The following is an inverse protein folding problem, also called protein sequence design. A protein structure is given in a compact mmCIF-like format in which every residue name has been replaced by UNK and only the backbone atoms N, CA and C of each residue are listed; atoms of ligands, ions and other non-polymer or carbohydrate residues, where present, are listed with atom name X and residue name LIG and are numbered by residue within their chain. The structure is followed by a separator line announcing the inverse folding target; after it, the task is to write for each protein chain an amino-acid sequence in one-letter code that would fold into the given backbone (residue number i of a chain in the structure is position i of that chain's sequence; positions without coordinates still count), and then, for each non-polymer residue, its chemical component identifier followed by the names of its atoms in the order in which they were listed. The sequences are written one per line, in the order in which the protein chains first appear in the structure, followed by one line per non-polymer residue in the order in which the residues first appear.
data_IF_583212138175
#
_entry.id   IF_583212138175
#
_cell.length_a   1.000
_cell.length_b   1.000
_cell.length_c   1.000
_cell.angle_alpha   90.00
_cell.angle_beta   90.00
_cell.angle_gamma   90.00
#
_symmetry.space_group_name_H-M   'P 1'
#
loop_
_entity.id
_entity.type
_entity.pdbx_description
1 polymer ?
#
# COMPACT_ATOMS: atom_id res chain seq x y z
N UNK A 1 1.02 12.80 -22.23
CA UNK A 1 0.32 13.56 -23.11
C UNK A 1 0.59 14.79 -22.31
N UNK A 2 -0.05 15.34 -21.57
CA UNK A 2 0.32 16.84 -20.77
C UNK A 2 1.94 16.87 -20.08
N UNK A 3 2.52 16.24 -19.77
CA UNK A 3 3.57 16.01 -19.60
C UNK A 3 5.02 15.99 -20.25
N UNK A 4 4.64 15.09 -21.79
CA UNK A 4 5.49 15.41 -22.37
C UNK A 4 5.54 16.49 -23.35
N UNK A 5 3.68 17.26 -23.65
CA UNK A 5 3.65 18.59 -23.92
C UNK A 5 4.52 20.08 -23.10
N UNK A 6 4.52 19.53 -21.88
CA UNK A 6 5.43 20.03 -21.25
C UNK A 6 7.21 20.10 -20.96
N UNK A 7 7.56 19.27 -22.15
CA UNK A 7 9.09 19.28 -22.39
C UNK A 7 9.44 17.94 -21.51
N UNK A 8 9.11 17.42 -20.60
CA UNK A 8 9.43 16.32 -19.75
C UNK A 8 9.97 15.04 -20.49
N UNK A 9 10.65 14.52 -20.18
CA UNK A 9 11.19 12.89 -20.30
C UNK A 9 10.92 11.94 -19.50
N UNK A 10 10.19 10.90 -19.89
CA UNK A 10 9.23 10.33 -19.07
C UNK A 10 9.69 9.05 -18.77
N UNK A 11 9.75 8.32 -17.91
CA UNK A 11 9.62 7.00 -17.85
C UNK A 11 8.81 6.32 -16.75
N UNK A 12 8.17 5.12 -17.72
CA UNK A 12 7.26 4.58 -16.33
C UNK A 12 7.55 2.93 -16.43
N UNK A 13 6.41 2.50 -15.13
CA UNK A 13 6.74 1.20 -14.72
C UNK A 13 5.73 1.05 -13.68
N UNK A 14 4.91 -0.72 -13.98
CA UNK A 14 4.00 -1.01 -12.93
C UNK A 14 4.85 -1.65 -12.35
N UNK A 15 4.62 -1.30 -10.33
CA UNK A 15 5.84 -1.72 -9.48
C UNK A 15 4.24 -2.47 -8.66
N UNK A 16 4.92 -4.09 -7.77
CA UNK A 16 4.24 -4.42 -6.88
C UNK A 16 4.49 -4.61 -5.46
N UNK A 17 3.72 -3.51 -4.53
CA UNK A 17 4.07 -3.50 -3.09
C UNK A 17 5.03 -5.00 -2.57
N UNK A 18 4.45 -6.08 -2.91
CA UNK A 18 5.11 -7.51 -2.61
C UNK A 18 6.82 -7.35 -3.00
N UNK A 19 7.14 -6.91 -4.55
CA UNK A 19 8.10 -7.62 -5.36
C UNK A 19 9.13 -5.94 -5.35
N UNK A 20 8.51 -5.22 -5.02
CA UNK A 20 9.72 -3.96 -4.99
C UNK A 20 9.33 -3.05 -3.40
N UNK A 21 8.53 -3.13 -2.47
CA UNK A 21 8.72 -2.97 -1.01
C UNK A 21 8.83 -3.79 -0.29
N UNK A 22 9.08 -5.16 -0.12
CA UNK A 22 9.20 -6.29 0.93
C UNK A 22 8.26 -5.90 1.56
N UNK A 23 6.79 -6.00 1.37
CA UNK A 23 5.96 -5.38 2.15
C UNK A 23 4.46 -6.75 1.36
N UNK A 24 4.44 -7.28 2.83
CA UNK A 24 3.50 -8.31 2.26
C UNK A 24 1.89 -7.79 1.75
N UNK A 25 1.76 -6.76 1.04
CA UNK A 25 0.76 -6.57 0.22
C UNK A 25 0.85 -6.88 -1.05
N UNK A 26 -0.23 -6.91 -2.05
CA UNK A 26 -0.29 -7.03 -3.47
C UNK A 26 -0.90 -6.28 -4.07
N UNK A 27 -0.39 -4.94 -4.59
CA UNK A 27 -0.68 -3.70 -4.93
C UNK A 27 0.38 -3.53 -5.83
N UNK A 28 -0.39 -3.17 -7.20
CA UNK A 28 0.06 -2.84 -8.64
C UNK A 28 -0.22 -1.50 -8.40
N UNK A 29 0.63 -0.39 -8.91
CA UNK A 29 0.89 0.63 -9.27
C UNK A 29 1.70 0.79 -10.29
N UNK A 30 0.99 1.87 -11.69
CA UNK A 30 2.08 2.52 -12.27
C UNK A 30 2.67 3.35 -11.48
N UNK A 31 4.13 3.75 -11.74
CA UNK A 31 4.82 4.63 -11.76
C UNK A 31 5.40 5.61 -12.77
N UNK A 32 5.00 6.74 -12.95
CA UNK A 32 5.54 7.61 -13.64
C UNK A 32 6.37 8.93 -13.23
N UNK A 33 7.77 8.59 -13.96
CA UNK A 33 9.13 9.53 -13.07
C UNK A 33 9.21 10.55 -14.49
N UNK A 34 8.56 11.85 -14.46
CA UNK A 34 9.48 12.51 -15.23
C UNK A 34 10.27 13.74 -15.19
N UNK A 35 11.83 13.99 -16.20
CA UNK A 35 12.89 14.67 -15.89
C UNK A 35 12.63 15.81 -16.48
N UNK A 36 13.09 17.12 -16.26
CA UNK A 36 13.12 17.86 -17.35
C UNK A 36 14.48 18.56 -17.82
N UNK A 37 15.17 17.29 -17.56
CA UNK A 37 16.78 17.11 -18.02
C UNK A 37 16.77 15.75 -18.79
N UNK A 38 17.47 15.69 -20.00
CA UNK A 38 17.91 14.03 -20.99
C UNK A 38 19.09 13.51 -19.81
N UNK A 39 19.86 14.10 -19.20
CA UNK A 39 20.73 13.00 -18.52
C UNK A 39 20.21 13.21 -17.33
N UNK A 40 19.46 13.47 -16.94
CA UNK A 40 18.91 12.32 -15.29
C UNK A 40 18.13 11.82 -15.83
N UNK A 41 17.10 11.80 -17.27
CA UNK A 41 16.37 10.88 -17.73
C UNK A 41 17.20 9.18 -18.19
N UNK A 42 18.56 9.74 -18.65
CA UNK A 42 18.84 8.50 -19.40
C UNK A 42 19.90 7.78 -17.84
N UNK A 43 20.49 8.19 -16.88
CA UNK A 43 20.73 8.08 -15.83
C UNK A 43 19.33 7.26 -14.91
N UNK A 44 18.30 8.11 -15.01
CA UNK A 44 17.38 6.96 -14.21
C UNK A 44 16.96 5.71 -14.32
N UNK A 45 16.71 4.23 -13.52
CA UNK A 45 16.38 3.24 -13.70
C UNK A 45 15.44 3.08 -12.57
N UNK A 46 14.24 2.55 -12.92
CA UNK A 46 13.39 2.07 -11.46
C UNK A 46 14.49 0.76 -11.02
N UNK A 47 13.81 0.79 -9.51
CA UNK A 47 14.63 -0.39 -8.74
C UNK A 47 14.09 -1.70 -9.05
N UNK A 48 15.06 -2.47 -8.90
CA UNK A 48 15.15 -3.53 -9.33
C UNK A 48 14.03 -4.72 -8.03
N UNK A 49 13.17 -5.56 -8.66
CA UNK A 49 12.92 -6.86 -7.71
C UNK A 49 13.76 -6.99 -6.16
N UNK A 50 13.01 -7.14 -5.34
CA UNK A 50 13.50 -7.75 -4.31
C UNK A 50 12.63 -8.63 -3.50
N UNK A 51 13.30 -9.91 -2.91
CA UNK A 51 12.79 -10.81 -2.27
C UNK A 51 11.48 -10.60 -1.51
N UNK A 52 10.32 -10.56 -1.29
CA UNK A 52 9.38 -10.68 -0.17
C UNK A 52 10.13 -11.35 1.02
N UNK A 53 10.14 -11.28 2.23
CA UNK A 53 10.91 -11.47 3.51
C UNK A 53 9.98 -11.33 4.69
N UNK A 54 9.45 -9.91 4.63
CA UNK A 54 7.96 -9.56 5.69
C UNK A 54 6.85 -10.59 5.78
N UNK A 55 6.40 -11.05 7.22
CA UNK A 55 5.62 -12.01 6.51
C UNK A 55 4.00 -10.75 7.01
N UNK A 56 3.03 -11.94 7.37
CA UNK A 56 1.63 -10.92 8.02
C UNK A 56 1.91 -10.21 9.30
N UNK A 57 2.39 -11.01 10.07
CA UNK A 57 3.07 -10.68 11.78
C UNK A 57 3.82 -10.20 11.86
N UNK A 58 4.78 -9.61 10.98
CA UNK A 58 5.64 -8.18 11.28
C UNK A 58 4.96 -6.68 10.81
N UNK A 59 3.54 -6.79 10.42
CA UNK A 59 2.63 -6.26 10.10
C UNK A 59 1.09 -6.05 11.05
N UNK A 60 0.65 -6.93 11.06
CA UNK A 60 -0.39 -6.88 11.58
C UNK A 60 -0.11 -7.79 12.94
N UNK A 61 -0.72 -7.49 14.04
CA UNK A 61 -1.14 -8.10 15.18
C UNK A 61 -1.59 -9.02 15.74
N UNK A 62 -1.89 -10.28 15.36
CA UNK A 62 -2.79 -11.19 15.97
C UNK A 62 -3.62 -11.31 17.25
N UNK A 63 -2.09 -10.94 17.93
CA UNK A 63 -2.59 -10.92 19.61
C UNK A 63 -3.31 -10.01 20.17
N UNK A 64 -3.16 -8.59 19.20
CA UNK A 64 -3.56 -7.45 19.75
C UNK A 64 -5.38 -7.88 20.31
N UNK A 65 -5.89 -6.74 21.22
CA UNK A 65 -7.09 -6.78 21.44
C UNK A 65 -7.67 -5.05 21.32
N UNK A 66 -7.94 -4.68 20.04
CA UNK A 66 -8.76 -3.37 20.17
C UNK A 66 -10.03 -3.29 20.31
N UNK A 67 -10.66 -2.28 20.23
CA UNK A 67 -12.07 -2.18 20.70
C UNK A 67 -12.49 -2.44 20.21
N UNK A 68 -14.13 -3.80 20.77
CA UNK A 68 -14.90 -4.62 20.43
C UNK A 68 -15.63 -3.82 18.77
N UNK A 69 -15.74 -2.70 18.36
CA UNK A 69 -16.22 -2.28 17.12
C UNK A 69 -15.17 -2.92 15.91
N UNK A 70 -14.24 -3.81 16.34
CA UNK A 70 -13.20 -4.44 15.54
C UNK A 70 -13.78 -5.70 15.56
N UNK A 71 -14.67 -6.20 15.75
CA UNK A 71 -14.87 -7.74 16.19
C UNK A 71 -15.71 -8.18 15.58
N UNK A 72 -16.25 -9.32 14.46
CA UNK A 72 -17.51 -9.78 14.07
C UNK A 72 -17.88 -10.83 15.47
N UNK A 73 -19.43 -10.78 15.85
CA UNK A 73 -20.25 -11.44 16.67
C UNK A 73 -21.28 -11.78 16.67
N UNK A 74 -21.73 -13.66 16.78
CA UNK A 74 -22.44 -13.93 16.65
C UNK A 74 -23.76 -13.04 17.05
N UNK A 75 -25.09 -12.89 16.22
CA UNK A 75 -25.87 -11.49 16.43
C UNK A 75 -26.17 -10.83 16.08
N UNK A 76 -24.68 -9.96 15.69
CA UNK A 76 -24.18 -8.60 15.27
C UNK A 76 -24.26 -8.60 13.90
N UNK A 77 -23.58 -9.64 13.01
CA UNK A 77 -23.51 -9.75 11.42
C UNK A 77 -24.49 -10.97 11.04
N UNK A 78 -25.24 -11.12 10.22
CA UNK A 78 -25.96 -11.56 9.89
C UNK A 78 -25.33 -12.91 8.93
N UNK A 79 -24.03 -12.65 8.44
CA UNK A 79 -23.23 -13.48 7.65
C UNK A 79 -21.91 -14.24 8.69
N UNK A 80 -22.00 -13.56 9.82
CA UNK A 80 -21.00 -14.09 11.37
C UNK A 80 -20.98 -15.64 10.89
N UNK A 81 -21.96 -16.41 10.79
CA UNK A 81 -21.80 -18.03 10.65
C UNK A 81 -21.07 -18.11 9.28
N UNK A 82 -21.29 -17.95 8.09
CA UNK A 82 -20.05 -17.96 6.99
C UNK A 82 -18.85 -17.64 7.08
N UNK A 83 -18.28 -16.74 8.29
CA UNK A 83 -16.83 -15.96 8.42
C UNK A 83 -16.60 -17.06 9.51
N UNK A 84 -17.18 -17.54 10.34
CA UNK A 84 -16.89 -18.55 11.48
C UNK A 84 -16.45 -20.22 10.71
N UNK A 85 -17.15 -20.38 9.63
CA UNK A 85 -16.86 -21.75 9.36
C UNK A 85 -15.67 -21.45 8.09
N UNK A 86 -15.65 -20.50 7.67
CA UNK A 86 -14.57 -19.96 6.71
C UNK A 86 -13.01 -19.60 7.41
N UNK A 87 -12.94 -18.73 8.18
CA UNK A 87 -11.69 -17.90 8.77
C UNK A 87 -11.54 -19.16 9.85
N UNK A 88 -10.47 -19.82 9.21
CA UNK A 88 -10.10 -20.98 9.94
C UNK A 88 -7.98 -21.35 10.10
N UNK A 89 -7.69 -19.95 9.60
CA UNK A 89 -6.13 -20.20 9.68
C UNK A 89 -5.82 -18.55 10.06
N UNK A 90 -4.64 -18.59 11.06
CA UNK A 90 -3.96 -17.30 11.75
C UNK A 90 -3.03 -16.71 10.73
N UNK A 91 -2.59 -17.71 9.45
CA UNK A 91 -1.51 -17.67 8.29
C UNK A 91 -2.09 -16.55 7.66
N UNK A 92 -3.06 -16.27 7.31
CA UNK A 92 -3.62 -15.27 5.87
C UNK A 92 -4.76 -14.65 6.51
N UNK A 93 -5.20 -13.78 5.47
CA UNK A 93 -6.51 -13.06 5.82
C UNK A 93 -6.94 -13.17 5.01
N UNK A 94 -8.86 -12.66 5.03
CA UNK A 94 -9.72 -12.96 4.52
C UNK A 94 -10.50 -11.52 4.37
N UNK A 95 -11.30 -11.84 3.29
CA UNK A 95 -12.36 -10.74 3.01
C UNK A 95 -13.69 -11.54 2.46
N UNK A 96 -14.43 -10.75 3.19
CA UNK A 96 -15.98 -10.63 2.69
C UNK A 96 -16.61 -10.10 1.53
N UNK A 97 -16.85 -11.22 0.77
CA UNK A 97 -17.12 -10.66 -0.44
C UNK A 97 -18.64 -10.83 -0.93
N UNK A 98 -19.60 -9.89 0.11
CA UNK A 98 -20.73 -10.36 0.27
C UNK A 98 -21.76 -11.25 0.12
N UNK A 99 -21.33 -12.29 -0.29
CA UNK A 99 -21.62 -13.77 -0.22
C UNK A 99 -20.92 -15.06 -0.29
N UNK A 100 -19.76 -14.06 0.47
CA UNK A 100 -18.78 -15.79 0.49
C UNK A 100 -17.48 -15.21 0.90
N UNK A 101 -16.84 -15.66 2.13
CA UNK A 101 -15.51 -15.22 2.43
C UNK A 101 -14.81 -15.88 1.42
N UNK A 102 -13.39 -14.87 1.13
CA UNK A 102 -12.41 -15.10 0.47
C UNK A 102 -11.22 -15.50 0.92
N UNK A 103 -10.40 -16.41 1.21
CA UNK A 103 -9.22 -16.67 1.82
C UNK A 103 -8.42 -15.73 0.59
N UNK A 104 -7.18 -15.34 1.55
CA UNK A 104 -6.44 -14.84 0.45
C UNK A 104 -4.61 -15.79 0.67
N UNK A 105 -4.93 -16.75 -0.01
CA UNK A 105 -3.81 -18.16 0.64
C UNK A 105 -2.31 -17.73 -0.38
N UNK A 106 -2.00 -16.67 -0.90
CA UNK A 106 -0.52 -16.27 -1.28
C UNK A 106 0.35 -15.73 -0.10
N UNK A 107 -0.25 -15.29 1.13
CA UNK A 107 0.52 -14.66 2.06
C UNK A 107 0.78 -13.40 2.02
N UNK A 108 -0.03 -12.55 1.92
CA UNK A 108 -0.03 -11.42 1.42
C UNK A 108 -1.44 -10.76 1.49
N UNK A 109 -1.08 -9.32 2.05
CA UNK A 109 -2.55 -8.54 2.29
C UNK A 109 -3.16 -8.11 0.60
N UNK A 110 -4.24 -8.24 0.24
CA UNK A 110 -4.70 -7.96 -1.10
C UNK A 110 -4.69 -6.24 -0.78
N UNK A 111 -4.88 -5.63 -2.23
CA UNK A 111 -5.22 -3.93 -2.38
C UNK A 111 -5.95 -3.38 -1.59
N UNK A 112 -5.52 -2.66 -0.21
CA UNK A 112 -6.31 -2.17 0.35
C UNK A 112 -7.04 -0.79 -0.47
N UNK A 113 -8.39 -0.80 -0.16
CA UNK A 113 -8.90 0.14 -1.58
C UNK A 113 -9.54 1.51 -0.02
N UNK A 114 -9.71 2.87 -0.78
CA UNK A 114 -10.24 4.05 -0.15
C UNK A 114 -11.67 4.05 0.23
N UNK A 115 -12.36 2.53 -0.03
CA UNK A 115 -13.78 2.15 0.59
C UNK A 115 -13.62 1.32 1.62
N UNK A 116 -12.93 1.03 1.89
CA UNK A 116 -12.62 0.20 3.29
C UNK A 116 -13.24 0.17 4.75
N UNK A 117 -13.21 1.48 4.79
CA UNK A 117 -14.34 2.40 5.44
C UNK A 117 -15.60 2.34 5.56
N UNK A 118 -16.21 2.43 4.40
CA UNK A 118 -17.29 2.86 4.20
C UNK A 118 -18.37 1.35 3.71
N UNK A 119 -19.26 1.08 4.27
CA UNK A 119 -19.88 -0.57 4.24
C UNK A 119 -19.67 -1.45 4.24
N UNK A 120 -17.85 -1.71 4.63
CA UNK A 120 -17.43 -2.85 5.44
C UNK A 120 -16.80 -3.91 4.71
N UNK A 121 -17.02 -3.68 3.38
CA UNK A 121 -16.76 -5.28 2.46
C UNK A 121 -15.41 -5.25 2.13
N UNK A 122 -14.70 -4.59 2.07
CA UNK A 122 -12.82 -4.65 1.72
C UNK A 122 -11.92 -4.40 2.80
N UNK A 123 -12.26 -4.52 3.99
CA UNK A 123 -11.40 -4.49 5.21
C UNK A 123 -11.10 -5.90 5.02
N UNK A 124 -9.83 -6.17 5.37
CA UNK A 124 -8.95 -7.71 6.14
C UNK A 124 -9.89 -8.09 6.85
N UNK A 125 -10.21 -9.28 7.25
CA UNK A 125 -10.22 -9.73 8.33
C UNK A 125 -9.38 -10.78 8.38
N UNK A 126 -9.16 -11.28 9.62
CA UNK A 126 -8.11 -12.40 10.37
C UNK A 126 -8.33 -12.76 11.55
N UNK A 127 -7.96 -13.93 11.45
CA UNK A 127 -8.31 -15.34 13.08
C UNK A 127 -7.43 -14.66 13.86
N UNK A 128 -8.20 -13.85 15.09
CA UNK A 128 -6.70 -13.68 16.45
C UNK A 128 -5.76 -14.78 17.24
N UNK A 129 -5.18 -14.73 17.92
CA UNK A 129 -4.66 -15.47 18.92
C UNK A 129 -5.24 -16.33 19.37
N UNK A 130 -6.45 -15.55 19.96
CA UNK A 130 -8.01 -16.55 20.69
C UNK A 130 -8.75 -16.40 20.06
N UNK A 131 -8.62 -16.97 18.79
CA UNK A 131 -9.73 -17.33 18.01
C UNK A 131 -10.54 -16.88 17.73
N UNK A 132 -10.81 -15.38 17.80
CA UNK A 132 -11.90 -14.51 17.61
C UNK A 132 -11.46 -14.00 15.92
N UNK A 133 -12.79 -13.70 15.23
CA UNK A 133 -12.86 -13.29 14.21
C UNK A 133 -12.65 -11.32 14.20
N UNK A 134 -11.31 -10.44 13.81
CA UNK A 134 -11.71 -9.42 13.27
C UNK A 134 -11.32 -8.42 12.52
N UNK A 135 -11.73 -7.37 11.70
CA UNK A 135 -10.84 -6.69 10.74
C UNK A 135 -9.81 -5.96 11.22
N UNK A 136 -8.56 -5.78 10.62
CA UNK A 136 -7.43 -4.62 10.34
C UNK A 136 -8.05 -3.54 11.22
N UNK A 137 -7.16 -3.30 11.78
CA UNK A 137 -7.39 -1.91 12.70
C UNK A 137 -7.25 -0.88 11.61
N UNK A 138 -7.36 0.23 11.31
CA UNK A 138 -6.61 1.52 11.00
C UNK A 138 -4.92 1.69 10.64
N UNK A 139 -4.31 1.26 12.15
CA UNK A 139 -2.58 1.77 12.10
C UNK A 139 -2.63 0.38 11.15
N UNK A 140 -3.44 -0.84 11.07
CA UNK A 140 -2.43 -1.77 11.09
C UNK A 140 -2.53 -1.89 9.33
N UNK A 141 -3.90 -1.04 8.78
CA UNK A 141 -3.54 -1.05 7.27
C UNK A 141 -1.78 0.06 7.03
N UNK A 142 -2.33 0.76 7.89
CA UNK A 142 -1.04 2.11 7.33
C UNK A 142 0.29 1.26 7.36
N UNK A 143 0.35 -0.04 8.89
CA UNK A 143 1.98 -0.93 8.32
C UNK A 143 2.05 -1.36 7.57
N UNK A 144 0.84 -2.21 6.78
CA UNK A 144 0.45 -2.80 5.43
C UNK A 144 0.83 -1.99 4.52
N UNK A 145 0.52 -0.91 4.76
CA UNK A 145 1.03 0.17 3.63
C UNK A 145 3.25 0.61 4.08
N UNK A 146 3.88 0.12 4.42
CA UNK A 146 4.34 0.08 4.95
C UNK A 146 5.25 1.41 5.84
N UNK A 147 4.38 1.75 6.45
CA UNK A 147 4.44 3.09 7.86
C UNK A 147 4.89 2.34 8.61
N UNK A 148 5.85 3.26 9.21
CA UNK A 148 6.98 2.68 10.09
C UNK A 148 5.57 2.14 11.60
N UNK A 149 6.46 1.78 12.34
CA UNK A 149 5.41 1.33 13.21
C UNK A 149 5.55 2.53 14.39
N UNK A 150 5.97 3.60 14.34
CA UNK A 150 6.45 4.59 15.17
C UNK A 150 5.21 5.91 14.43
N UNK A 151 4.92 5.74 13.51
CA UNK A 151 3.73 6.42 12.89
C UNK A 151 2.74 6.61 13.71
N UNK A 152 2.44 7.92 14.43
CA UNK A 152 1.50 7.97 15.18
C UNK A 152 0.10 8.35 14.05
N UNK A 153 -1.30 7.54 14.25
CA UNK A 153 -2.39 8.43 13.56
C UNK A 153 -2.58 9.63 14.09
N UNK A 154 -3.35 10.29 13.33
CA UNK A 154 -3.87 12.41 14.17
C UNK A 154 -5.35 11.73 14.63
N UNK A 155 -5.11 12.45 16.21
CA UNK A 155 -6.33 12.51 17.34
C UNK A 155 -7.43 13.33 16.21
N UNK A 156 -8.52 12.75 16.47
CA UNK A 156 -9.83 13.25 16.22
C UNK A 156 -10.55 13.08 15.47
N UNK A 157 -9.82 12.12 14.26
CA UNK A 157 -9.87 11.04 12.76
C UNK A 157 -10.93 10.66 13.24
N UNK A 158 -12.30 10.36 12.47
CA UNK A 158 -12.41 8.88 12.68
C UNK A 158 -12.01 7.69 11.49
N UNK A 159 -12.28 6.88 12.69
CA UNK A 159 -11.46 5.54 11.48
C UNK A 159 -12.26 5.36 10.35
N UNK A 160 -13.36 6.06 9.75
CA UNK A 160 -13.59 5.74 8.19
C UNK A 160 -12.53 6.21 7.10
N UNK A 161 -12.43 7.63 8.04
CA UNK A 161 -11.55 8.62 7.22
C UNK A 161 -9.96 7.98 7.07
N UNK A 162 -9.31 7.19 8.50
CA UNK A 162 -8.33 6.72 8.63
C UNK A 162 -8.11 5.81 7.25
N UNK A 163 -8.82 4.53 7.25
CA UNK A 163 -9.30 3.69 6.48
C UNK A 163 -9.25 4.28 5.02
N UNK A 164 -9.88 5.31 4.67
CA UNK A 164 -9.87 5.81 3.62
C UNK A 164 -8.58 6.37 2.81
N UNK A 165 -7.48 7.39 4.02
CA UNK A 165 -6.62 7.67 3.83
C UNK A 165 -5.48 6.83 3.75
N UNK A 166 -5.49 5.22 4.69
CA UNK A 166 -4.59 4.22 4.33
C UNK A 166 -4.88 3.67 2.65
N UNK A 167 -5.91 3.86 2.26
CA UNK A 167 -6.11 3.16 0.83
C UNK A 167 -5.89 4.20 -0.29
N UNK A 168 -6.10 5.41 -0.03
CA UNK A 168 -5.58 6.00 -1.01
C UNK A 168 -4.12 6.61 -0.76
N UNK A 169 -3.44 5.84 0.47
CA UNK A 169 -1.89 5.72 0.19
C UNK A 169 -1.02 5.20 -0.95
N UNK A 170 0.46 5.36 -0.76
CA UNK A 170 1.45 4.19 -1.86
C UNK A 170 2.12 3.04 -0.82
N UNK A 171 2.40 2.23 -0.89
CA UNK A 171 3.73 1.09 -0.07
C UNK A 171 4.91 2.50 -0.26
N UNK A 172 5.11 2.53 1.15
CA UNK A 172 6.01 3.63 1.38
C UNK A 172 7.47 2.91 1.05
N UNK A 173 8.16 2.15 1.32
CA UNK A 173 9.31 1.47 0.74
C UNK A 173 9.76 1.14 -0.63
N UNK A 174 8.31 1.41 -1.47
CA UNK A 174 8.50 1.74 -2.98
C UNK A 174 8.75 3.12 -3.29
N UNK A 175 7.78 4.08 -3.01
CA UNK A 175 8.23 5.31 -3.19
C UNK A 175 9.52 5.70 -2.60
N UNK A 176 10.33 5.07 -1.26
CA UNK A 176 11.74 5.15 -1.21
C UNK A 176 12.78 5.02 -1.92
N UNK A 177 12.51 3.95 -2.57
CA UNK A 177 13.71 3.09 -3.07
C UNK A 177 13.42 4.13 -4.94
N UNK A 178 12.47 4.52 -4.99
CA UNK A 178 11.95 5.24 -6.26
C UNK A 178 13.00 6.52 -6.41
N UNK A 179 12.50 7.41 -5.14
CA UNK A 179 13.20 8.89 -4.82
C UNK A 179 14.55 8.24 -4.44
N UNK A 180 15.45 7.35 -3.72
CA UNK A 180 16.82 7.18 -4.15
C UNK A 180 16.97 7.01 -5.42
N UNK A 181 16.56 6.57 -6.44
CA UNK A 181 16.98 6.28 -7.68
C UNK A 181 17.00 7.47 -8.98
N UNK A 182 16.27 8.55 -8.17
CA UNK A 182 15.75 9.85 -8.47
C UNK A 182 16.96 10.68 -8.10
N UNK A 183 17.36 10.95 -6.72
CA UNK A 183 18.15 11.71 -6.48
C UNK A 183 19.83 10.93 -7.08
N UNK A 184 19.80 9.52 -7.37
CA UNK A 184 21.40 9.04 -7.53
C UNK A 184 21.20 9.80 -8.96
N UNK A 185 20.29 9.79 -10.17
CA UNK A 185 20.01 10.30 -11.26
C UNK A 185 20.74 11.89 -11.27
N UNK A 186 19.73 12.69 -10.63
CA UNK A 186 19.83 14.18 -10.54
C UNK A 186 21.23 14.50 -9.84
N UNK A 187 22.08 13.73 -8.86
CA UNK A 187 23.03 13.85 -8.39
C UNK A 187 24.10 13.66 -9.40
N UNK A 188 24.04 12.41 -10.10
CA UNK A 188 25.02 12.60 -10.97
C UNK A 188 25.31 13.30 -12.43
N UNK A 189 23.82 13.48 -12.85
CA UNK A 189 23.75 14.92 -13.57
C UNK A 189 24.35 15.94 -13.46
N UNK A 190 24.42 16.01 -12.60
CA UNK A 190 24.97 17.74 -12.08
C UNK A 190 26.42 17.59 -12.18
N UNK A 191 27.01 16.24 -12.24
CA UNK A 191 28.93 16.08 -12.00
C UNK A 191 29.15 16.94 -11.04
N UNK A 192 30.14 16.84 -10.17
CA UNK A 192 31.04 16.91 -9.01
C UNK A 192 31.05 18.49 -8.60
N UNK A 193 30.61 19.62 -9.76
CA UNK A 193 31.08 20.86 -9.31
C UNK A 193 29.45 21.32 -9.59
N UNK A 194 28.66 21.79 -8.76
CA UNK A 194 27.59 23.03 -8.83
C UNK A 194 26.32 21.95 -7.88
N UNK A 195 26.61 22.67 -6.61
CA UNK A 195 25.55 22.68 -5.81
C UNK A 195 24.85 23.96 -5.84
N UNK A 196 24.43 23.61 -7.36
CA UNK A 196 23.53 25.09 -7.74
C UNK A 196 21.85 24.48 -7.67
N UNK A 197 21.26 25.13 -6.71
CA UNK A 197 19.98 24.69 -6.71
C UNK A 197 18.56 25.43 -7.45
N UNK A 198 19.53 25.61 -8.65
CA UNK A 198 18.73 25.63 -10.28
C UNK A 198 17.61 24.55 -10.22
N UNK A 199 16.71 24.35 -9.66
CA UNK A 199 15.22 24.18 -9.78
C UNK A 199 15.23 22.79 -10.83
N UNK A 200 16.09 21.89 -10.75
CA UNK A 200 15.74 20.43 -11.40
C UNK A 200 14.86 19.62 -10.90
N UNK A 201 13.84 19.32 -11.12
CA UNK A 201 12.91 18.16 -10.82
C UNK A 201 12.72 17.10 -11.14
N UNK A 202 12.13 16.22 -10.82
CA UNK A 202 11.47 15.35 -10.92
C UNK A 202 10.01 14.85 -10.28
N UNK A 203 8.62 14.53 -10.60
CA UNK A 203 7.94 14.31 -10.49
C UNK A 203 7.04 12.39 -10.78
N UNK A 204 6.76 12.28 -9.51
CA UNK A 204 6.58 11.16 -9.18
C UNK A 204 5.06 11.00 -9.24
N UNK A 205 4.18 10.45 -10.37
CA UNK A 205 2.90 10.26 -10.55
C UNK A 205 2.44 8.54 -10.35
N UNK A 206 1.49 8.21 -9.40
CA UNK A 206 0.81 6.72 -9.09
C UNK A 206 -0.70 6.67 -9.54
N UNK A 207 -0.99 6.14 -10.33
CA UNK A 207 -2.58 5.83 -10.58
C UNK A 207 -2.68 3.97 -10.28
N UNK A 208 -4.13 3.95 -9.98
CA UNK A 208 -4.55 2.75 -10.15
C UNK A 208 -4.60 1.96 -11.29
N UNK A 209 -4.14 0.79 -11.88
CA UNK A 209 -4.60 0.13 -13.18
C UNK A 209 -5.92 0.10 -13.08
N UNK A 210 -6.69 0.14 -13.77
CA UNK A 210 -7.94 0.05 -14.15
C UNK A 210 -8.53 1.18 -14.24
N UNK A 211 -9.28 1.70 -15.90
CA UNK A 211 -10.05 2.85 -15.81
C UNK A 211 -8.93 4.23 -17.16
N UNK A 212 -8.21 3.63 -18.33
CA UNK A 212 -8.29 4.87 -18.94
C UNK A 212 -9.46 4.58 -19.85
N UNK A 213 -10.50 5.32 -19.58
CA UNK A 213 -11.65 5.88 -20.54
C UNK A 213 -10.86 7.18 -21.21
N UNK A 214 -10.99 6.76 -22.38
CA UNK A 214 -10.19 7.72 -23.56
C UNK A 214 -10.84 9.16 -23.67
#
# INVERSE_FOLDING_TARGET
EALTENNYFIKWKVLNGKDYGNIPQNRERIYIVGFDTKEAYDLFEFPEEIKLTTTLSDVIDFGAKPDEAYYYREGKQNFYADLKANVTSQDTVYQWRRQYVRENKSGVVPTLTANMGTGGHNVPLILTDSGEIRKLTPKETFNVQGYPKTFKLPEGVSNGQLYKQAGNSVVVPVIKRIAERIAFALNESNGPSQLDRSGKFAIIYTKMNGQFEG
#
